data_IF_455844693168
#
_entry.id   IF_455844693168
#
_cell.length_a   1.000
_cell.length_b   1.000
_cell.length_c   1.000
_cell.angle_alpha   90.00
_cell.angle_beta   90.00
_cell.angle_gamma   90.00
#
_symmetry.space_group_name_H-M   'P 1'
#
loop_
_entity.id
_entity.type
_entity.pdbx_description
1 polymer ?
#
# COMPACT_ATOMS: atom_id res chain seq x y z
N UNK A 1 21.68 -3.03 -3.42
CA UNK A 1 20.98 -1.73 -3.84
C UNK A 1 22.33 -0.84 -4.58
N UNK A 2 23.65 -1.23 -5.34
CA UNK A 2 24.76 -0.53 -5.70
C UNK A 2 24.17 1.08 -6.23
N UNK A 3 22.97 0.92 -7.07
CA UNK A 3 22.35 1.90 -8.08
C UNK A 3 21.45 2.96 -7.31
N UNK A 4 20.99 2.20 -6.53
CA UNK A 4 20.37 3.95 -5.94
C UNK A 4 21.10 4.04 -4.55
N UNK A 5 21.13 5.13 -4.50
CA UNK A 5 21.81 6.35 -3.33
C UNK A 5 20.60 7.27 -2.52
N UNK A 6 21.10 7.42 -1.23
CA UNK A 6 20.68 8.51 -0.58
C UNK A 6 21.08 10.03 -1.41
N UNK A 7 19.67 10.92 -1.88
CA UNK A 7 20.02 12.05 -2.17
C UNK A 7 20.84 13.08 -1.17
N UNK A 8 21.20 13.91 -1.63
CA UNK A 8 21.49 15.34 -0.87
C UNK A 8 21.47 16.53 -1.70
N UNK A 9 20.69 17.75 -0.64
CA UNK A 9 19.91 18.80 -1.01
C UNK A 9 20.91 19.60 -0.54
N UNK A 10 21.06 21.21 -0.94
CA UNK A 10 21.27 22.43 -0.13
C UNK A 10 20.14 23.30 -1.17
N UNK A 11 19.10 23.99 -0.37
CA UNK A 11 18.19 25.22 -0.65
C UNK A 11 18.88 26.48 -0.57
N UNK A 12 18.96 27.12 -1.71
CA UNK A 12 18.79 28.18 -1.64
C UNK A 12 17.91 29.22 -1.23
N UNK A 13 18.09 30.20 -0.36
CA UNK A 13 17.02 30.92 0.48
C UNK A 13 17.85 32.53 0.59
N UNK A 14 17.62 33.27 0.28
CA UNK A 14 17.62 35.00 -0.28
C UNK A 14 18.95 34.87 -0.48
N UNK A 15 18.94 34.39 -1.45
CA UNK A 15 20.51 34.22 -2.43
C UNK A 15 21.86 33.41 -1.66
N UNK A 16 21.63 32.92 -0.46
CA UNK A 16 22.20 32.18 0.27
C UNK A 16 22.10 30.41 0.17
N UNK A 17 23.21 29.63 0.53
CA UNK A 17 22.66 28.66 0.62
C UNK A 17 22.81 27.99 1.55
N UNK A 18 21.60 27.03 2.03
CA UNK A 18 21.98 26.35 2.91
C UNK A 18 22.79 25.39 3.35
N UNK A 19 22.88 24.46 4.71
CA UNK A 19 23.88 23.69 5.32
C UNK A 19 23.34 22.69 4.35
N UNK A 20 24.06 21.20 4.14
CA UNK A 20 23.82 20.20 3.44
C UNK A 20 22.42 19.05 4.31
N UNK A 21 21.72 19.21 3.80
CA UNK A 21 20.57 18.52 3.71
C UNK A 21 20.42 16.64 3.32
N UNK A 22 20.75 15.69 4.38
CA UNK A 22 20.43 14.53 4.14
C UNK A 22 19.24 13.69 4.02
N UNK A 23 18.65 13.71 3.34
CA UNK A 23 17.57 12.93 3.22
C UNK A 23 17.46 11.32 3.68
N UNK A 24 16.56 11.90 4.60
CA UNK A 24 16.52 9.74 5.54
C UNK A 24 15.32 8.98 5.16
N UNK A 25 14.37 9.41 4.46
CA UNK A 25 13.25 8.51 3.57
C UNK A 25 12.86 9.66 2.25
N UNK A 26 12.07 9.02 1.39
CA UNK A 26 11.08 9.35 0.16
C UNK A 26 12.13 9.57 -0.61
N UNK A 27 11.31 9.52 -1.62
CA UNK A 27 11.89 9.68 -3.22
C UNK A 27 11.84 10.91 -3.94
N UNK A 28 12.57 11.57 -4.87
CA UNK A 28 13.03 12.72 -5.31
C UNK A 28 11.72 12.92 -6.54
N UNK A 29 10.71 14.00 -5.83
CA UNK A 29 9.60 14.34 -6.16
C UNK A 29 9.62 14.87 -8.09
N UNK A 30 9.36 14.85 -9.33
CA UNK A 30 9.40 14.95 -10.19
C UNK A 30 10.64 13.88 -10.80
N UNK A 31 11.68 13.20 -10.06
CA UNK A 31 12.30 12.52 -10.77
C UNK A 31 11.51 11.52 -11.54
N UNK A 32 12.02 11.27 -12.66
CA UNK A 32 11.37 10.09 -14.05
C UNK A 32 11.10 8.63 -12.99
N UNK A 33 12.19 8.58 -12.58
CA UNK A 33 12.86 7.24 -11.78
C UNK A 33 12.46 6.67 -10.52
N UNK A 34 11.85 7.75 -9.57
CA UNK A 34 11.60 7.63 -8.26
C UNK A 34 9.49 7.03 -8.45
N UNK A 35 8.72 7.34 -9.33
CA UNK A 35 7.72 6.85 -10.14
C UNK A 35 8.20 5.32 -10.47
N UNK A 36 9.18 4.73 -10.47
CA UNK A 36 9.50 3.23 -11.03
C UNK A 36 9.70 2.47 -9.86
N UNK A 37 10.90 3.38 -9.38
CA UNK A 37 10.94 2.80 -7.51
C UNK A 37 9.76 2.81 -6.21
N UNK A 38 8.69 2.93 -6.50
CA UNK A 38 7.56 3.35 -6.32
C UNK A 38 6.98 1.98 -6.75
N UNK A 39 6.90 1.80 -7.70
CA UNK A 39 6.06 0.73 -8.31
C UNK A 39 6.56 -0.90 -8.26
N UNK A 40 7.88 -0.33 -8.04
CA UNK A 40 8.62 -2.00 -7.54
C UNK A 40 8.48 -2.44 -5.88
N UNK A 41 7.99 -1.19 -4.84
CA UNK A 41 7.97 -1.19 -4.11
C UNK A 41 6.34 -1.30 -3.51
N UNK A 42 5.41 -0.98 -4.66
CA UNK A 42 3.90 -1.64 -4.30
C UNK A 42 3.76 -3.13 -5.27
N UNK A 43 4.50 -3.58 -6.51
CA UNK A 43 4.60 -4.99 -6.32
C UNK A 43 4.75 -6.25 -5.42
N UNK A 44 5.51 -5.46 -4.69
CA UNK A 44 6.36 -6.34 -3.73
C UNK A 44 4.79 -6.35 -2.35
N UNK A 45 3.96 -5.44 -2.69
CA UNK A 45 2.68 -5.30 -1.65
C UNK A 45 2.10 -6.44 -2.37
N UNK A 46 1.88 -6.50 -4.03
CA UNK A 46 0.86 -6.94 -4.83
C UNK A 46 1.22 -8.73 -4.73
N UNK A 47 2.31 -9.14 -4.71
CA UNK A 47 3.16 -10.26 -4.25
C UNK A 47 2.56 -10.85 -2.97
N UNK A 48 2.17 -10.12 -1.89
CA UNK A 48 2.13 -10.75 -0.55
C UNK A 48 0.34 -10.84 -0.65
N UNK A 49 -0.19 -10.33 -1.63
CA UNK A 49 -1.34 -10.29 -1.74
C UNK A 49 -2.25 -11.43 -2.61
N UNK A 50 -1.29 -11.49 -3.61
CA UNK A 50 -1.24 -12.98 -4.15
C UNK A 50 -0.94 -13.94 -3.67
N UNK A 51 0.29 -13.85 -3.22
CA UNK A 51 0.49 -15.39 -2.04
C UNK A 51 -0.94 -15.88 -1.43
N UNK A 52 -1.52 -14.39 -0.68
CA UNK A 52 -1.97 -15.10 0.79
C UNK A 52 -3.26 -15.36 -0.37
N UNK A 53 -3.73 -15.39 -1.25
CA UNK A 53 -4.57 -15.60 -2.67
C UNK A 53 -4.67 -17.61 -2.67
N UNK A 54 -2.84 -17.13 -3.13
CA UNK A 54 -2.88 -18.43 -3.39
C UNK A 54 -2.91 -19.69 -1.98
N UNK A 55 -2.82 -18.95 -1.13
CA UNK A 55 -2.77 -19.98 -0.03
C UNK A 55 -4.07 -19.96 0.59
N UNK A 56 -5.06 -19.22 0.10
CA UNK A 56 -6.70 -19.42 0.81
C UNK A 56 -6.77 -18.67 1.65
N UNK A 57 -5.55 -17.64 2.14
CA UNK A 57 -5.79 -16.61 3.18
C UNK A 57 -7.00 -15.60 2.90
N UNK A 58 -6.95 -15.08 1.81
CA UNK A 58 -7.67 -14.43 1.39
C UNK A 58 -8.28 -14.39 -0.35
N UNK A 59 -9.75 -14.22 -0.25
CA UNK A 59 -9.85 -15.02 -1.46
C UNK A 59 -10.35 -13.99 -2.75
N UNK A 60 -10.44 -12.59 -2.26
CA UNK A 60 -10.97 -11.55 -2.98
C UNK A 60 -11.98 -12.22 -3.54
N UNK A 61 -12.24 -10.77 -4.83
CA UNK A 61 -13.63 -10.99 -5.07
C UNK A 61 -13.44 -11.05 -6.83
N UNK A 62 -14.17 -11.17 -7.43
CA UNK A 62 -14.74 -11.79 -9.00
C UNK A 62 -15.45 -11.10 -9.98
N UNK A 63 -15.59 -10.47 -11.02
CA UNK A 63 -16.42 -9.83 -11.72
C UNK A 63 -17.16 -10.56 -12.57
N UNK A 64 -16.59 -11.78 -13.29
CA UNK A 64 -17.79 -12.77 -13.70
C UNK A 64 -17.35 -14.21 -12.77
N UNK A 65 -18.06 -15.18 -13.54
CA UNK A 65 -18.26 -16.28 -13.12
C UNK A 65 -16.51 -17.23 -13.08
N UNK A 66 -16.40 -16.85 -14.33
CA UNK A 66 -15.18 -17.24 -15.16
C UNK A 66 -13.79 -16.37 -14.74
N UNK A 67 -14.42 -15.04 -14.52
CA UNK A 67 -13.01 -14.29 -14.37
C UNK A 67 -12.43 -14.75 -13.05
N UNK A 68 -11.11 -14.24 -13.61
CA UNK A 68 -10.38 -13.49 -12.19
C UNK A 68 -10.34 -13.19 -11.42
N UNK A 69 -9.71 -13.85 -9.75
CA UNK A 69 -9.93 -13.20 -8.76
C UNK A 69 -8.86 -12.12 -8.32
N UNK A 70 -9.36 -10.79 -7.98
CA UNK A 70 -9.05 -9.72 -7.55
C UNK A 70 -9.09 -9.49 -6.26
N UNK A 71 -8.29 -9.34 -5.82
CA UNK A 71 -7.82 -8.77 -3.81
C UNK A 71 -7.55 -7.60 -3.80
N UNK A 72 -6.88 -6.92 -4.63
CA UNK A 72 -6.34 -5.46 -4.80
C UNK A 72 -6.28 -4.84 -6.48
N UNK A 73 -6.33 -3.32 -5.99
CA UNK A 73 -6.24 -2.76 -7.47
C UNK A 73 -5.66 -1.18 -6.66
N UNK A 74 -4.20 -1.17 -7.29
CA UNK A 74 -3.10 0.03 -6.62
C UNK A 74 -3.33 1.06 -8.22
N UNK A 75 -3.33 2.30 -7.60
CA UNK A 75 -3.57 3.35 -8.47
C UNK A 75 -2.31 4.32 -7.73
N UNK A 76 -1.85 5.10 -8.92
CA UNK A 76 -0.59 5.98 -7.86
C UNK A 76 -0.77 6.52 -6.69
N UNK A 77 -1.94 7.19 -6.37
CA UNK A 77 -1.96 7.32 -4.70
C UNK A 77 -3.20 6.85 -4.13
N UNK A 78 -3.91 5.93 -4.19
CA UNK A 78 -4.79 5.03 -3.87
C UNK A 78 -4.89 3.61 -3.99
N UNK A 79 -5.28 3.61 -3.10
CA UNK A 79 -5.72 1.69 -3.59
C UNK A 79 -7.25 0.85 -2.89
N UNK A 80 -7.19 0.42 -3.78
CA UNK A 80 -8.58 -0.33 -3.07
C UNK A 80 -8.26 -2.04 -2.63
N UNK A 81 -8.74 -2.31 -1.40
CA UNK A 81 -8.55 -3.98 -1.54
C UNK A 81 -10.09 -4.48 -1.16
N UNK A 82 -10.16 -5.32 -1.89
CA UNK A 82 -10.90 -6.29 -1.62
C UNK A 82 -11.04 -7.64 -0.35
N UNK A 83 -11.51 -7.69 0.53
CA UNK A 83 -11.78 -8.44 1.17
C UNK A 83 -12.36 -9.18 2.29
N UNK A 84 -13.08 -10.42 1.89
CA UNK A 84 -14.60 -11.04 2.70
C UNK A 84 -14.37 -10.76 3.76
N UNK A 85 -15.79 -10.23 4.04
CA UNK A 85 -16.39 -10.08 5.73
C UNK A 85 -16.05 -11.28 6.55
N UNK A 86 -14.82 -11.67 6.82
CA UNK A 86 -14.41 -13.24 7.16
C UNK A 86 -13.67 -12.67 8.01
N UNK A 87 -13.39 -13.11 9.25
CA UNK A 87 -12.34 -12.19 10.61
C UNK A 87 -11.04 -12.75 10.02
N UNK A 88 -11.16 -13.91 9.70
CA UNK A 88 -9.38 -14.48 9.22
C UNK A 88 -8.91 -14.22 7.97
N UNK A 89 -10.01 -13.73 7.00
CA UNK A 89 -9.56 -12.61 5.73
C UNK A 89 -9.09 -11.26 6.19
N UNK A 90 -9.83 -10.66 6.83
CA UNK A 90 -9.34 -9.48 7.52
C UNK A 90 -8.20 -9.74 8.39
N UNK A 91 -7.72 -10.36 9.16
CA UNK A 91 -6.63 -10.35 10.08
C UNK A 91 -5.55 -10.90 8.98
N UNK A 92 -5.98 -11.44 8.04
CA UNK A 92 -4.61 -12.16 7.45
C UNK A 92 -4.19 -10.87 6.32
N UNK A 93 -5.35 -9.90 5.73
CA UNK A 93 -5.33 -8.42 5.11
C UNK A 93 -4.36 -7.84 6.38
N UNK A 94 -4.73 -7.54 7.33
CA UNK A 94 -4.14 -6.43 8.14
C UNK A 94 -2.72 -7.17 8.76
N UNK A 95 -2.31 -8.71 8.92
CA UNK A 95 -1.15 -8.76 8.89
C UNK A 95 -0.14 -8.86 7.78
N UNK A 96 -0.70 -8.89 6.23
CA UNK A 96 0.09 -8.26 5.03
C UNK A 96 0.38 -6.66 5.15
N UNK A 97 -0.47 -5.71 5.28
CA UNK A 97 -0.56 -4.63 5.87
C UNK A 97 0.80 -4.09 6.59
N UNK A 98 0.77 -4.78 7.95
CA UNK A 98 1.53 -4.56 8.99
C UNK A 98 3.15 -4.65 8.33
N UNK A 99 2.95 -5.90 7.98
CA UNK A 99 4.56 -6.36 7.77
C UNK A 99 5.09 -5.97 6.30
N UNK A 100 4.12 -5.36 5.45
CA UNK A 100 4.68 -4.25 4.32
C UNK A 100 5.26 -2.77 4.69
N UNK A 101 4.28 -2.20 5.79
CA UNK A 101 4.95 -1.16 6.54
C UNK A 101 6.17 -1.62 7.02
N UNK A 102 6.31 -2.77 8.22
CA UNK A 102 7.57 -2.42 8.55
C UNK A 102 9.08 -2.76 7.65
N UNK A 103 8.60 -3.47 6.35
CA UNK A 103 9.62 -3.63 5.21
C UNK A 103 9.91 -2.51 4.55
N UNK A 104 8.92 -1.88 4.20
CA UNK A 104 9.10 -0.69 3.22
C UNK A 104 9.56 0.83 4.08
N UNK A 105 8.51 1.03 5.36
CA UNK A 105 8.30 2.61 6.15
C UNK A 105 7.43 2.83 5.24
N UNK A 106 6.51 2.37 4.96
CA UNK A 106 4.78 3.37 3.81
C UNK A 106 4.07 2.58 5.20
N UNK A 107 3.58 3.58 5.39
CA UNK A 107 2.48 3.80 6.81
C UNK A 107 1.20 3.91 6.19
N UNK A 108 -0.27 3.36 6.85
CA UNK A 108 -1.28 3.79 6.21
C UNK A 108 -1.61 4.52 6.32
N UNK A 109 -2.34 6.08 5.75
CA UNK A 109 -2.76 6.92 6.17
C UNK A 109 -4.38 6.63 6.37
N UNK A 110 -4.53 6.64 7.83
CA UNK A 110 -5.68 6.68 9.02
C UNK A 110 -6.97 7.43 8.30
N UNK A 111 -6.30 9.05 8.13
CA UNK A 111 -7.17 9.62 7.67
C UNK A 111 -7.92 9.62 6.89
N UNK A 112 -7.30 9.11 5.62
CA UNK A 112 -8.29 8.51 4.22
C UNK A 112 -8.49 7.33 4.10
N UNK A 113 -8.10 6.29 5.11
CA UNK A 113 -8.71 4.26 5.04
C UNK A 113 -9.86 5.08 5.23
N UNK A 114 -10.39 4.16 4.17
CA UNK A 114 -12.21 3.34 4.12
C UNK A 114 -12.57 2.37 4.09
N UNK A 115 -13.71 2.31 4.56
CA UNK A 115 -13.98 0.39 4.78
C UNK A 115 -15.36 0.75 4.39
N UNK A 116 -15.94 -0.08 2.94
CA UNK A 116 -17.15 -0.01 2.56
C UNK A 116 -17.66 -1.61 2.31
N UNK A 117 -19.02 -1.69 2.90
CA UNK A 117 -19.59 -2.73 3.54
C UNK A 117 -20.34 -3.04 2.35
N UNK A 118 -20.64 -4.05 1.89
CA UNK A 118 -22.00 -5.16 1.23
C UNK A 118 -23.34 -4.80 1.77
N UNK A 119 -24.30 -4.14 1.17
CA UNK A 119 -25.66 -4.18 1.85
C UNK A 119 -26.16 -4.72 2.70
N UNK A 120 -25.79 -6.54 2.55
CA UNK A 120 -26.36 -7.91 3.34
C UNK A 120 -25.41 -7.40 4.35
N UNK A 121 -23.80 -6.53 4.74
CA UNK A 121 -23.36 -7.00 6.24
C UNK A 121 -24.11 -5.99 7.49
N UNK A 122 -24.36 -6.83 8.38
CA UNK A 122 -25.12 -6.56 9.76
C UNK A 122 -23.92 -5.68 10.09
N UNK A 123 -24.89 -4.40 11.20
CA UNK A 123 -24.73 -3.21 11.87
C UNK A 123 -23.55 -3.64 12.81
N UNK A 124 -23.78 -4.79 13.58
CA UNK A 124 -22.78 -5.70 14.40
C UNK A 124 -21.20 -5.95 13.56
N UNK A 125 -21.73 -6.69 12.22
CA UNK A 125 -20.19 -6.87 11.56
C UNK A 125 -19.60 -5.68 11.54
N UNK A 126 -19.91 -4.36 10.55
CA UNK A 126 -19.48 -3.21 10.69
C UNK A 126 -18.69 -2.66 11.88
N UNK A 127 -19.30 -2.84 13.05
CA UNK A 127 -18.80 -2.22 14.16
C UNK A 127 -17.07 -3.02 14.54
N UNK A 128 -17.14 -3.75 14.24
CA UNK A 128 -15.98 -4.58 14.87
C UNK A 128 -15.12 -4.30 13.71
N UNK A 129 -15.15 -3.77 12.65
CA UNK A 129 -14.60 -3.74 11.58
C UNK A 129 -13.55 -2.23 11.22
N UNK A 130 -14.24 -1.41 11.95
CA UNK A 130 -13.71 0.03 12.23
C UNK A 130 -12.92 -0.30 13.53
#
# INVERSE_FOLDING_TARGET
>A
MCCVRTVKYKVKCNSKLTDLIISKRGLRQGDPFSAYLFLFCMDSLSRMFEDAQMNQKIKGIRASKDGPRINHLFFADDALLFVRNLQREVEACMQILKTFESMSGQGINMEKFMVYFCPKTSTAQRVRAN
#
